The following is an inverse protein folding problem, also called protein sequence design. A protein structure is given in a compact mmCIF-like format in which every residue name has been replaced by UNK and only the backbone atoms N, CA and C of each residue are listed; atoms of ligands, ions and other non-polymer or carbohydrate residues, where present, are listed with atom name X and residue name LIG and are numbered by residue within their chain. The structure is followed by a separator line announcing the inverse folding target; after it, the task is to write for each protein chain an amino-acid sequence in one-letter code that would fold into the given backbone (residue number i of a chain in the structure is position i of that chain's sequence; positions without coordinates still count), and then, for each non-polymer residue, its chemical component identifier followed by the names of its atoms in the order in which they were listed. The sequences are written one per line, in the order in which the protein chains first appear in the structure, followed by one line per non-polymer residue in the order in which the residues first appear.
data_IF_797512480558
#
_entry.id   IF_797512480558
#
_cell.length_a   1.000
_cell.length_b   1.000
_cell.length_c   1.000
_cell.angle_alpha   90.00
_cell.angle_beta   90.00
_cell.angle_gamma   90.00
#
_symmetry.space_group_name_H-M   'P 1'
#
loop_
_entity.id
_entity.type
_entity.pdbx_description
1 polymer ?
#
# COMPACT_ATOMS: atom_id res chain seq x y z
N UNK A 1 5.95 -10.81 -21.28
CA UNK A 1 5.37 -9.39 -20.83
C UNK A 1 5.61 -9.06 -19.34
N UNK A 2 6.32 -8.12 -19.55
CA UNK A 2 6.52 -7.42 -18.11
C UNK A 2 5.55 -6.97 -17.69
N UNK A 3 5.65 -6.48 -16.35
CA UNK A 3 4.58 -5.74 -15.47
C UNK A 3 3.91 -4.78 -16.10
N UNK A 4 2.82 -5.34 -16.78
CA UNK A 4 1.86 -4.17 -17.00
C UNK A 4 1.52 -3.11 -15.69
N UNK A 5 1.49 -1.57 -15.55
CA UNK A 5 0.78 -1.04 -14.53
C UNK A 5 -0.65 -1.10 -14.92
N UNK A 6 -1.48 -1.52 -14.40
CA UNK A 6 -2.72 -1.55 -14.39
C UNK A 6 -3.73 -0.22 -13.82
N UNK A 7 -4.40 0.40 -13.99
CA UNK A 7 -4.93 1.53 -13.02
C UNK A 7 -6.26 1.91 -13.50
N UNK A 8 -7.31 1.48 -12.35
CA UNK A 8 -8.12 1.26 -12.01
C UNK A 8 -9.14 1.96 -10.90
N UNK A 9 -10.29 1.83 -10.84
CA UNK A 9 -10.49 2.44 -9.27
C UNK A 9 -11.81 1.35 -8.77
N UNK A 10 -11.82 1.89 -7.54
CA UNK A 10 -12.48 1.50 -6.59
C UNK A 10 -12.77 2.13 -5.44
N UNK A 11 -14.14 1.62 -5.48
CA UNK A 11 -14.96 2.51 -3.94
C UNK A 11 -14.58 2.08 -2.99
N UNK A 12 -13.94 2.87 -1.73
CA UNK A 12 -13.31 2.76 -0.48
C UNK A 12 -14.29 4.29 -0.08
N UNK A 13 -15.05 3.33 1.23
CA UNK A 13 -15.61 4.40 2.25
C UNK A 13 -16.77 5.61 1.31
N UNK A 14 -16.90 5.28 0.21
CA UNK A 14 -17.96 6.05 -0.15
C UNK A 14 -17.53 6.98 -1.08
N UNK A 15 -15.66 7.00 -1.67
CA UNK A 15 -14.99 7.33 -1.94
C UNK A 15 -14.21 6.78 -3.47
N UNK A 16 -14.97 7.43 -4.41
CA UNK A 16 -14.20 6.84 -5.83
C UNK A 16 -12.58 7.18 -5.41
N UNK A 17 -11.74 5.91 -5.88
CA UNK A 17 -10.87 6.03 -5.46
C UNK A 17 -9.23 5.35 -6.58
N UNK A 18 -8.60 5.75 -7.50
CA UNK A 18 -7.98 5.46 -8.38
C UNK A 18 -6.46 4.95 -7.78
N UNK A 19 -6.25 3.78 -8.35
CA UNK A 19 -5.21 3.09 -7.75
C UNK A 19 -4.14 2.30 -8.38
N UNK A 20 -3.08 2.13 -8.92
CA UNK A 20 -2.28 1.24 -10.02
C UNK A 20 -1.99 -0.05 -9.19
N UNK A 21 -1.89 -1.00 -9.66
CA UNK A 21 -1.13 -2.37 -9.93
C UNK A 21 -0.38 -3.22 -10.50
N UNK A 22 0.56 -3.74 -10.25
CA UNK A 22 1.41 -4.59 -11.05
C UNK A 22 2.31 -5.41 -10.25
N UNK A 23 2.64 -6.73 -10.83
CA UNK A 23 3.30 -7.75 -9.84
C UNK A 23 2.11 -8.59 -9.53
N UNK A 24 2.97 -10.05 -9.15
CA UNK A 24 1.88 -10.48 -8.34
C UNK A 24 2.93 -11.07 -7.06
N UNK A 25 1.93 -12.14 -6.29
CA UNK A 25 2.63 -12.68 -5.10
C UNK A 25 1.66 -12.35 -3.74
N UNK A 26 2.82 -11.83 -3.04
CA UNK A 26 2.21 -11.22 -1.85
C UNK A 26 1.76 -9.37 -1.79
N UNK A 27 1.29 -9.51 -1.23
CA UNK A 27 0.62 -7.85 -1.33
C UNK A 27 1.21 -6.83 -0.77
N UNK A 28 1.52 -5.60 -1.30
CA UNK A 28 2.28 -4.60 -0.97
C UNK A 28 1.36 -3.08 -1.37
N UNK A 29 1.04 -2.63 -0.09
CA UNK A 29 0.47 -1.49 -0.04
C UNK A 29 1.40 -0.02 0.06
N UNK A 30 1.19 1.08 -1.06
CA UNK A 30 2.33 1.89 -1.03
C UNK A 30 1.44 3.11 -0.80
N UNK A 31 1.81 3.96 0.51
CA UNK A 31 1.27 4.80 0.89
C UNK A 31 2.27 6.31 0.17
N UNK A 32 1.78 6.98 -0.91
CA UNK A 32 2.76 8.56 -1.08
C UNK A 32 4.03 7.84 -1.22
N UNK A 33 4.83 7.02 -1.54
CA UNK A 33 5.82 5.84 -2.23
C UNK A 33 6.19 6.41 -3.38
N UNK A 34 7.21 6.66 -4.20
CA UNK A 34 7.39 7.28 -5.45
C UNK A 34 7.43 6.12 -6.65
N UNK A 35 6.70 6.36 -7.64
CA UNK A 35 6.69 5.20 -8.58
C UNK A 35 7.71 4.55 -8.89
N UNK A 36 8.98 5.11 -8.78
CA UNK A 36 10.40 4.25 -9.11
C UNK A 36 10.65 3.33 -7.86
N UNK A 37 10.14 3.43 -7.05
CA UNK A 37 10.35 2.35 -6.30
C UNK A 37 9.32 0.96 -5.54
N UNK A 38 8.01 1.79 -6.14
CA UNK A 38 6.67 1.02 -6.41
C UNK A 38 7.11 -0.21 -7.75
N UNK A 39 7.36 0.41 -9.03
CA UNK A 39 8.35 -0.69 -10.14
C UNK A 39 9.36 -1.69 -9.66
N UNK A 40 10.08 -1.06 -8.76
CA UNK A 40 11.17 -2.18 -8.39
C UNK A 40 10.66 -2.99 -7.81
N UNK A 41 9.96 -2.90 -6.61
CA UNK A 41 9.18 -4.23 -5.85
C UNK A 41 8.30 -5.03 -6.96
N UNK A 42 7.61 -4.47 -8.10
CA UNK A 42 6.81 -5.33 -8.83
C UNK A 42 7.32 -7.22 -8.90
N UNK A 43 8.73 -6.86 -9.00
CA UNK A 43 9.33 -8.04 -9.44
C UNK A 43 9.08 -9.14 -8.33
N UNK A 44 8.98 -9.00 -7.42
CA UNK A 44 8.52 -10.17 -6.19
C UNK A 44 7.16 -9.89 -5.57
N UNK A 45 6.72 -8.42 -5.69
CA UNK A 45 5.16 -8.77 -4.60
C UNK A 45 4.51 -7.95 -5.55
N UNK A 46 2.79 -8.60 -5.45
CA UNK A 46 1.77 -7.84 -5.91
C UNK A 46 1.93 -6.16 -5.21
N UNK A 47 2.05 -5.45 -5.64
CA UNK A 47 1.99 -3.89 -5.30
C UNK A 47 1.05 -2.93 -5.89
N UNK A 48 0.26 -2.76 -4.75
CA UNK A 48 -0.46 -1.65 -5.08
C UNK A 48 -0.82 -0.12 -4.92
N UNK A 49 -0.80 0.69 -5.28
CA UNK A 49 -0.20 2.23 -5.24
C UNK A 49 -1.95 2.93 -5.22
N UNK A 50 -2.89 3.19 -4.33
CA UNK A 50 -3.88 3.93 -4.17
C UNK A 50 -3.45 5.40 -3.81
N UNK A 51 -4.36 6.12 -4.68
CA UNK A 51 -4.31 7.75 -4.71
C UNK A 51 -4.67 7.92 -3.42
N UNK A 52 -3.84 8.55 -3.00
CA UNK A 52 -4.45 9.60 -1.53
C UNK A 52 -4.96 10.64 -2.03
N UNK A 53 -6.30 10.40 -0.91
CA UNK A 53 -7.50 11.63 -0.81
C UNK A 53 -6.58 12.68 -0.41
N UNK A 54 -7.09 14.22 -1.16
CA UNK A 54 -6.52 15.42 -0.12
C UNK A 54 -7.18 14.92 1.17
N UNK A 55 -8.83 14.83 1.44
CA UNK A 55 -9.09 14.70 2.81
C UNK A 55 -9.77 13.64 2.80
N UNK A 56 -9.46 12.99 4.21
CA UNK A 56 -10.34 11.55 3.99
C UNK A 56 -12.07 11.46 4.69
N UNK A 57 -12.69 10.85 3.46
CA UNK A 57 -13.82 10.38 4.32
C UNK A 57 -14.20 10.91 5.28
N UNK A 58 -15.49 10.70 6.14
CA UNK A 58 -15.89 10.90 7.71
C UNK A 58 -15.56 9.81 8.40
N UNK A 59 -15.34 8.81 7.88
CA UNK A 59 -14.69 7.46 8.76
C UNK A 59 -13.23 7.38 9.03
N UNK A 60 -12.31 8.44 8.50
CA UNK A 60 -10.95 8.35 8.86
C UNK A 60 -10.31 7.80 7.58
N UNK A 61 -8.68 7.91 7.99
CA UNK A 61 -8.02 7.42 6.95
C UNK A 61 -7.80 5.49 7.04
N UNK A 62 -8.10 5.24 7.95
CA UNK A 62 -8.40 3.80 8.40
C UNK A 62 -9.14 2.57 8.01
N UNK A 63 -10.19 3.65 8.19
CA UNK A 63 -11.86 3.48 6.98
C UNK A 63 -11.59 3.22 5.99
N UNK A 64 -11.40 4.30 5.48
CA UNK A 64 -10.80 4.01 3.87
C UNK A 64 -9.81 3.13 3.14
N UNK A 65 -8.72 2.98 3.83
CA UNK A 65 -7.48 1.72 3.88
C UNK A 65 -8.32 0.60 4.30
N UNK A 66 -9.38 0.54 4.58
CA UNK A 66 -9.84 -0.66 4.61
C UNK A 66 -11.05 -1.31 3.36
N UNK A 67 -11.83 0.05 3.31
CA UNK A 67 -12.53 0.00 2.01
C UNK A 67 -11.93 -0.23 1.09
N UNK A 68 -10.51 0.09 0.61
CA UNK A 68 -9.49 -0.50 -0.49
C UNK A 68 -9.32 -2.11 -0.33
N UNK A 69 -8.84 -2.20 0.68
CA UNK A 69 -9.00 -3.79 1.08
C UNK A 69 -9.48 -4.12 0.51
N UNK A 70 -10.97 -4.41 0.72
CA UNK A 70 -12.37 -5.20 0.73
C UNK A 70 -12.73 -4.91 -0.42
N UNK A 71 -12.51 -3.64 -1.30
CA UNK A 71 -13.06 -3.88 -2.63
C UNK A 71 -12.47 -4.08 -3.73
N UNK A 72 -10.73 -4.23 -3.43
CA UNK A 72 -9.85 -5.16 -3.91
C UNK A 72 -9.22 -7.00 -3.77
N UNK A 73 -10.21 -7.36 -2.76
CA UNK A 73 -10.47 -8.38 -2.21
C UNK A 73 -8.81 -8.66 -1.47
N UNK A 74 -8.10 -7.64 -0.75
CA UNK A 74 -6.87 -8.11 -0.17
C UNK A 74 -7.30 -8.27 1.18
N UNK A 75 -7.01 -10.10 1.31
CA UNK A 75 -6.86 -10.07 3.05
C UNK A 75 -5.99 -9.69 3.89
N UNK A 76 -4.65 -9.74 3.46
CA UNK A 76 -3.72 -9.13 4.03
C UNK A 76 -2.72 -8.35 3.41
N UNK A 77 -1.89 -7.70 4.22
CA UNK A 77 -0.79 -6.68 3.22
C UNK A 77 -0.05 -6.51 4.11
N UNK A 78 1.96 -5.84 3.70
CA UNK A 78 2.48 -4.92 4.28
C UNK A 78 1.98 -3.94 3.45
N UNK A 79 2.85 -2.45 4.43
CA UNK A 79 2.39 -1.05 3.76
C UNK A 79 3.92 -0.31 4.02
N UNK A 80 3.71 0.27 3.16
CA UNK A 80 4.85 0.99 3.16
C UNK A 80 4.61 2.63 2.85
N UNK A 81 4.86 3.17 4.15
CA UNK A 81 4.61 4.55 3.77
C UNK A 81 5.24 5.76 3.98
N UNK A 82 5.32 6.63 3.50
CA UNK A 82 6.19 7.88 3.78
C UNK A 82 5.70 8.52 5.05
N UNK A 83 6.69 9.61 5.95
CA UNK A 83 6.57 10.23 6.83
C UNK A 83 5.22 11.06 7.26
N UNK A 84 4.80 11.16 5.95
CA UNK A 84 3.44 12.19 6.10
C UNK A 84 2.03 11.39 5.55
N UNK A 85 2.54 10.10 5.34
CA UNK A 85 1.15 8.98 5.83
C UNK A 85 1.05 8.27 6.73
N UNK A 86 2.21 8.06 7.42
CA UNK A 86 2.11 7.64 8.82
C UNK A 86 1.18 7.22 9.60
N UNK A 87 0.60 8.33 9.48
CA UNK A 87 -0.73 8.54 10.15
C UNK A 87 -1.97 7.19 10.28
N UNK A 88 -1.95 7.19 8.75
CA UNK A 88 -3.38 6.49 8.31
C UNK A 88 -2.48 5.01 7.87
N UNK A 89 -1.33 4.56 8.19
CA UNK A 89 -0.82 3.83 7.75
C UNK A 89 -1.03 2.63 9.23
N UNK A 90 -0.54 3.43 10.30
CA UNK A 90 -0.83 3.14 11.75
C UNK A 90 -1.83 2.69 12.33
N UNK A 91 -2.98 4.09 11.89
CA UNK A 91 -3.81 3.98 12.58
C UNK A 91 -4.51 2.20 11.96
N UNK A 92 -4.82 2.23 10.50
CA UNK A 92 -5.13 0.67 9.93
C UNK A 92 -4.53 0.09 10.98
N UNK A 93 -3.43 -0.24 10.82
CA UNK A 93 -2.71 -1.20 11.26
C UNK A 93 -3.25 -1.49 12.92
N UNK A 94 -3.54 -0.65 13.43
CA UNK A 94 -3.91 -0.86 14.99
C UNK A 94 -5.83 -1.47 15.16
N UNK A 95 -6.12 -0.85 13.93
CA UNK A 95 -7.87 -1.21 13.98
C UNK A 95 -8.01 -2.17 12.88
N UNK A 96 -7.57 -3.07 12.46
CA UNK A 96 -6.97 -4.22 11.64
C UNK A 96 -5.92 -4.86 11.86
N UNK A 97 -5.73 -5.23 12.84
CA UNK A 97 -4.09 -5.94 13.15
C UNK A 97 -4.12 -7.20 11.97
N UNK A 98 -5.37 -8.01 12.01
CA UNK A 98 -5.20 -9.27 11.16
C UNK A 98 -5.26 -9.44 9.53
N UNK A 99 -5.21 -8.04 8.78
CA UNK A 99 -4.86 -7.49 8.09
C UNK A 99 -3.73 -6.99 7.47
N UNK A 100 -2.75 -6.34 8.58
CA UNK A 100 -1.27 -5.49 8.40
C UNK A 100 -0.54 -6.91 8.54
N UNK A 101 0.32 -7.32 8.18
CA UNK A 101 1.18 -7.99 8.34
C UNK A 101 2.68 -7.27 8.88
N UNK A 102 2.62 -5.50 8.27
CA UNK A 102 3.87 -5.11 8.76
C UNK A 102 4.07 -3.46 8.20
N UNK A 103 4.14 -2.57 8.87
CA UNK A 103 4.43 -1.25 8.49
C UNK A 103 5.95 -0.64 8.11
N UNK A 104 6.39 -0.16 7.08
CA UNK A 104 7.63 0.12 6.94
C UNK A 104 7.39 1.49 6.68
N UNK A 105 8.39 2.60 7.60
CA UNK A 105 8.06 4.07 7.32
C UNK A 105 9.87 4.16 6.91
N UNK A 106 10.55 4.40 5.83
CA UNK A 106 11.69 4.69 5.39
C UNK A 106 12.21 5.83 5.62
N UNK A 107 13.27 6.36 6.50
CA UNK A 107 13.89 7.57 6.51
C UNK A 107 14.10 8.02 5.84
N UNK A 108 14.32 7.64 4.74
CA UNK A 108 14.96 8.74 3.36
C UNK A 108 13.80 8.89 2.60
N UNK A 109 13.34 10.12 1.75
CA UNK A 109 12.38 9.40 0.72
C UNK A 109 12.68 9.13 -0.45
N UNK A 110 14.05 8.45 -0.71
CA UNK A 110 14.04 7.85 -1.86
C UNK A 110 14.55 6.82 -1.15
N UNK A 111 14.03 5.60 -0.42
CA UNK A 111 15.11 4.65 0.00
C UNK A 111 15.53 3.73 -0.96
N UNK A 112 16.54 2.77 -0.94
CA UNK A 112 16.76 1.85 -1.74
C UNK A 112 15.58 0.64 -1.88
N UNK A 113 15.46 0.37 -2.67
CA UNK A 113 14.40 -1.43 -3.27
C UNK A 113 14.92 -2.05 -3.02
N UNK A 114 16.31 -2.17 -2.73
CA UNK A 114 16.54 -3.71 -2.46
C UNK A 114 16.51 -3.78 -0.95
N UNK A 115 16.78 -2.63 -0.43
CA UNK A 115 16.73 -2.54 1.32
C UNK A 115 15.37 -2.69 1.53
N UNK A 116 14.65 -2.08 0.69
CA UNK A 116 12.86 -2.26 1.21
C UNK A 116 12.48 -3.80 0.46
N UNK A 117 12.78 -4.62 -0.49
CA UNK A 117 12.60 -5.73 -0.48
C UNK A 117 12.40 -6.76 0.86
N UNK A 118 14.22 -6.70 1.13
CA UNK A 118 14.75 -7.32 1.52
C UNK A 118 13.95 -7.45 3.36
N UNK A 119 13.31 -6.35 3.64
CA UNK A 119 12.37 -6.01 4.76
C UNK A 119 11.52 -6.32 4.62
N UNK A 120 10.44 -6.67 3.54
CA UNK A 120 9.51 -6.90 3.02
C UNK A 120 9.04 -8.61 2.91
N UNK A 121 10.40 -8.95 2.77
CA UNK A 121 10.57 -10.68 2.37
C UNK A 121 10.53 -11.12 4.00
N UNK A 122 11.08 -10.11 4.93
CA UNK A 122 11.39 -10.52 6.39
C UNK A 122 9.83 -10.83 6.66
N UNK A 123 9.02 -9.93 6.66
CA UNK A 123 7.91 -9.67 7.44
C UNK A 123 6.37 -10.61 6.75
N UNK A 124 6.92 -11.01 5.65
CA UNK A 124 6.35 -12.57 5.07
C UNK A 124 6.58 -13.48 5.18
N UNK A 125 7.85 -13.99 5.98
CA UNK A 125 8.60 -14.68 6.33
C UNK A 125 8.15 -15.58 7.43
#
# INVERSE_FOLDING_TARGET
MPDRISTAMVMADGLATIYRRWGSGRTVLLLGVSEAIALALGDSFRVIVPELPLGFPDGGAARWLGGVCEGLGIAEAAIVATPASRAAASQFAQEAPDRVRGVIIPDSPAPDPAVLRAALERIFS
#
